data_IF_657572822262
#
_entry.id   IF_657572822262
#
_cell.length_a   1.000
_cell.length_b   1.000
_cell.length_c   1.000
_cell.angle_alpha   90.00
_cell.angle_beta   90.00
_cell.angle_gamma   90.00
#
_symmetry.space_group_name_H-M   'P 1'
#
loop_
_entity.id
_entity.type
_entity.pdbx_description
1 polymer ?
#
# COMPACT_ATOMS: atom_id res chain seq x y z
N UNK A 1 -42.65 -32.95 -0.52
CA UNK A 1 -43.05 -33.07 -1.40
C UNK A 1 -43.23 -32.28 -2.81
N UNK A 2 -42.14 -32.53 -3.63
CA UNK A 2 -42.37 -30.92 -4.70
C UNK A 2 -43.49 -31.50 -5.15
N UNK A 3 -43.31 -29.91 -6.18
CA UNK A 3 -43.92 -30.50 -7.75
C UNK A 3 -42.78 -28.96 -8.27
N UNK A 4 -41.62 -29.77 -9.08
CA UNK A 4 -42.14 -29.82 -10.60
C UNK A 4 -42.25 -28.67 -11.60
N UNK A 5 -41.60 -27.97 -11.88
CA UNK A 5 -42.40 -26.91 -13.40
C UNK A 5 -41.06 -27.25 -14.12
N UNK A 6 -40.94 -27.77 -15.43
CA UNK A 6 -39.85 -28.49 -16.18
C UNK A 6 -40.56 -28.07 -17.74
N UNK A 7 -41.22 -26.33 -18.17
CA UNK A 7 -41.57 -26.12 -19.77
C UNK A 7 -40.44 -25.47 -20.65
N UNK A 8 -39.78 -25.83 -21.14
CA UNK A 8 -39.67 -26.35 -22.93
C UNK A 8 -39.93 -24.95 -23.36
N UNK A 9 -39.23 -24.45 -24.42
CA UNK A 9 -38.85 -23.52 -25.49
C UNK A 9 -38.05 -24.37 -26.35
N UNK A 10 -38.61 -24.29 -27.91
CA UNK A 10 -38.34 -24.72 -29.01
C UNK A 10 -36.73 -24.55 -28.97
N UNK A 11 -36.00 -25.36 -29.59
CA UNK A 11 -35.17 -25.42 -30.90
C UNK A 11 -35.72 -25.24 -32.56
N UNK A 12 -35.91 -23.97 -32.88
CA UNK A 12 -36.22 -24.11 -34.07
C UNK A 12 -34.93 -24.28 -35.34
N UNK A 13 -34.98 -25.69 -36.09
CA UNK A 13 -34.31 -25.49 -37.02
C UNK A 13 -33.58 -24.99 -38.11
N UNK A 14 -32.58 -24.74 -38.55
CA UNK A 14 -31.73 -23.81 -39.62
C UNK A 14 -31.89 -24.66 -41.10
N UNK A 15 -32.10 -24.27 -42.16
CA UNK A 15 -32.27 -24.69 -43.34
C UNK A 15 -30.56 -24.88 -44.04
N UNK A 16 -30.25 -26.28 -43.97
CA UNK A 16 -29.04 -26.70 -44.82
C UNK A 16 -28.82 -25.85 -46.20
N UNK A 17 -28.26 -25.34 -46.48
CA UNK A 17 -27.62 -24.38 -47.83
C UNK A 17 -26.15 -25.04 -47.99
N UNK A 18 -25.71 -25.62 -49.02
CA UNK A 18 -24.06 -25.82 -49.62
C UNK A 18 -23.34 -24.84 -50.02
N UNK A 19 -22.43 -24.89 -49.64
CA UNK A 19 -21.34 -23.23 -49.77
C UNK A 19 -20.89 -23.76 -51.54
N UNK A 20 -20.90 -22.16 -52.49
CA UNK A 20 -20.41 -22.46 -53.66
C UNK A 20 -18.58 -22.83 -53.50
N UNK A 21 -18.06 -22.45 -54.86
CA UNK A 21 -16.54 -22.93 -55.02
C UNK A 21 -15.68 -21.85 -55.01
N UNK A 22 -14.40 -22.40 -54.30
CA UNK A 22 -13.61 -21.79 -54.03
C UNK A 22 -13.01 -20.85 -55.41
N UNK A 23 -12.68 -19.62 -55.19
CA UNK A 23 -12.01 -18.96 -56.21
C UNK A 23 -10.93 -17.78 -55.66
N UNK A 24 -10.16 -17.61 -55.99
CA UNK A 24 -9.15 -16.28 -56.23
C UNK A 24 -9.03 -15.86 -54.53
N UNK A 25 -7.49 -16.26 -54.17
CA UNK A 25 -6.84 -15.42 -53.20
C UNK A 25 -6.80 -14.00 -53.51
N UNK A 26 -7.28 -13.02 -52.84
CA UNK A 26 -6.86 -11.23 -52.89
C UNK A 26 -6.19 -11.46 -51.49
N UNK A 27 -4.47 -11.11 -52.01
CA UNK A 27 -3.61 -11.04 -50.61
C UNK A 27 -4.38 -9.36 -49.91
N UNK A 28 -5.25 -9.80 -49.01
CA UNK A 28 -5.02 -8.78 -48.22
C UNK A 28 -4.00 -8.81 -47.12
N UNK A 29 -3.14 -7.70 -47.70
CA UNK A 29 -1.72 -7.49 -46.66
C UNK A 29 -2.28 -6.93 -45.39
N UNK A 30 -2.64 -8.20 -44.34
CA UNK A 30 -2.57 -8.39 -43.22
C UNK A 30 -1.23 -7.35 -42.56
N UNK A 31 -1.42 -5.87 -42.39
CA UNK A 31 -0.31 -5.49 -41.57
C UNK A 31 -0.17 -5.98 -40.33
N UNK A 32 0.70 -7.43 -39.99
CA UNK A 32 1.30 -7.65 -38.97
C UNK A 32 2.03 -6.35 -38.24
N UNK A 33 1.12 -5.58 -37.45
CA UNK A 33 2.48 -4.86 -37.09
C UNK A 33 3.09 -5.28 -36.00
N UNK A 34 4.20 -5.96 -36.15
CA UNK A 34 5.07 -6.62 -35.09
C UNK A 34 5.23 -5.50 -33.55
N UNK A 35 4.67 -4.17 -33.45
CA UNK A 35 4.19 -3.76 -32.22
C UNK A 35 4.15 -4.67 -31.10
N UNK A 36 5.19 -5.26 -30.50
CA UNK A 36 5.53 -5.90 -29.51
C UNK A 36 5.21 -5.44 -28.47
N UNK A 37 3.62 -5.44 -28.09
CA UNK A 37 2.65 -4.91 -27.30
C UNK A 37 2.98 -4.81 -25.72
N UNK A 38 3.20 -3.66 -25.76
CA UNK A 38 3.88 -3.08 -24.11
C UNK A 38 2.49 -3.48 -22.65
N UNK A 39 3.26 -4.23 -22.24
CA UNK A 39 2.33 -4.79 -20.63
C UNK A 39 1.81 -3.76 -19.97
N UNK A 40 0.89 -3.70 -19.93
CA UNK A 40 0.28 -2.57 -18.84
C UNK A 40 -0.35 -3.09 -17.52
N UNK A 41 0.43 -2.55 -16.53
CA UNK A 41 -0.01 -3.08 -15.12
C UNK A 41 0.00 -2.30 -14.26
N UNK A 42 -1.26 -2.10 -13.54
CA UNK A 42 -1.83 -1.18 -12.32
C UNK A 42 -1.41 -1.93 -10.91
N UNK A 43 -1.05 -1.14 -9.65
CA UNK A 43 -0.53 -1.46 -8.46
C UNK A 43 -1.19 -0.31 -7.90
N UNK A 44 -1.66 -0.78 -6.60
CA UNK A 44 -2.52 0.16 -5.56
C UNK A 44 -2.32 0.12 -4.28
N UNK A 45 -1.32 1.16 -4.02
CA UNK A 45 -1.20 1.21 -2.59
C UNK A 45 0.50 1.34 -2.93
N UNK A 46 1.18 2.74 -2.08
CA UNK A 46 2.74 2.46 -2.56
C UNK A 46 3.57 2.20 -1.55
N UNK A 47 2.84 1.62 -0.18
CA UNK A 47 3.56 0.73 0.60
C UNK A 47 4.78 -0.26 0.34
N UNK A 48 5.57 -1.22 0.84
CA UNK A 48 6.64 -2.13 0.54
C UNK A 48 5.97 -3.06 0.00
N UNK A 49 4.74 -3.72 -0.36
CA UNK A 49 3.87 -4.20 -0.69
C UNK A 49 3.64 -4.22 -2.45
N UNK A 50 3.52 -2.81 -2.85
CA UNK A 50 3.30 -2.39 -4.18
C UNK A 50 4.29 -2.42 -4.93
N UNK A 51 5.63 -1.36 -4.14
CA UNK A 51 7.06 -1.54 -4.67
C UNK A 51 7.86 -2.52 -4.90
N UNK A 52 7.90 -3.27 -4.04
CA UNK A 52 8.37 -4.57 -4.64
C UNK A 52 7.68 -5.66 -5.62
N UNK A 53 6.17 -5.44 -5.69
CA UNK A 53 5.72 -5.98 -6.70
C UNK A 53 5.92 -5.52 -7.75
N UNK A 54 6.04 -4.10 -8.16
CA UNK A 54 6.25 -3.55 -8.94
C UNK A 54 8.17 -3.72 -9.98
N UNK A 55 8.75 -3.77 -8.44
CA UNK A 55 10.46 -3.84 -8.74
C UNK A 55 10.17 -5.16 -9.29
N UNK A 56 9.76 -6.37 -8.92
CA UNK A 56 9.71 -7.97 -9.76
C UNK A 56 9.25 -7.63 -10.87
N UNK A 57 8.32 -6.86 -11.50
CA UNK A 57 7.67 -6.79 -12.71
C UNK A 57 8.76 -6.21 -13.16
N UNK A 58 8.91 -5.39 -13.51
CA UNK A 58 9.96 -4.72 -13.94
C UNK A 58 11.39 -5.10 -14.18
N UNK A 59 11.81 -6.00 -13.09
CA UNK A 59 13.37 -7.33 -13.58
C UNK A 59 12.91 -8.25 -14.29
N UNK A 60 11.77 -8.86 -14.00
CA UNK A 60 10.88 -10.05 -14.44
C UNK A 60 10.64 -10.23 -15.80
N UNK A 61 10.45 -8.83 -16.29
CA UNK A 61 9.52 -8.49 -17.52
C UNK A 61 9.83 -7.19 -18.51
N UNK A 62 10.35 -7.53 -19.53
CA UNK A 62 11.65 -5.97 -20.33
C UNK A 62 10.35 -4.74 -20.65
N UNK A 63 9.34 -5.75 -21.02
CA UNK A 63 8.28 -4.83 -21.71
C UNK A 63 6.85 -4.13 -20.92
N UNK A 64 7.40 -5.05 -19.73
CA UNK A 64 5.69 -4.02 -18.59
C UNK A 64 6.12 -2.93 -18.25
N UNK A 65 5.21 -2.47 -18.15
CA UNK A 65 4.90 -0.81 -17.83
C UNK A 65 3.75 -0.93 -16.64
N UNK A 66 4.56 -0.29 -15.39
CA UNK A 66 3.63 -0.42 -13.96
C UNK A 66 2.91 1.34 -13.27
N UNK A 67 2.15 1.12 -13.95
CA UNK A 67 1.48 1.95 -13.11
C UNK A 67 1.24 2.26 -11.26
N UNK A 68 1.73 2.71 -10.62
CA UNK A 68 1.67 2.93 -8.94
C UNK A 68 0.82 4.08 -8.31
N UNK A 69 -0.42 3.11 -7.89
CA UNK A 69 -1.38 4.50 -7.71
C UNK A 69 -1.57 4.30 -6.22
N UNK A 70 -1.57 5.84 -5.31
CA UNK A 70 -1.51 5.91 -4.21
C UNK A 70 -2.50 7.02 -3.54
N UNK A 71 -3.51 6.90 -2.63
CA UNK A 71 -4.40 7.74 -2.03
C UNK A 71 -3.72 8.97 -1.29
N UNK A 72 -2.42 8.80 -0.93
CA UNK A 72 -1.50 10.05 -0.07
C UNK A 72 -1.25 10.97 -1.19
N UNK A 73 -0.63 11.90 -0.65
CA UNK A 73 0.20 13.01 -1.30
C UNK A 73 1.63 12.06 -1.63
N UNK A 74 2.11 11.02 -0.86
CA UNK A 74 3.95 10.75 -0.71
C UNK A 74 3.61 9.54 -0.34
N UNK A 75 4.44 9.01 -1.29
CA UNK A 75 4.58 7.37 -1.54
C UNK A 75 5.24 6.43 0.23
N UNK A 76 5.50 5.35 -0.30
CA UNK A 76 5.82 4.47 0.76
C UNK A 76 5.50 3.82 1.54
N UNK A 77 4.35 4.11 2.15
CA UNK A 77 3.12 4.06 3.29
C UNK A 77 3.50 3.93 4.54
N UNK A 78 3.53 2.93 4.95
CA UNK A 78 3.65 2.24 6.64
C UNK A 78 5.53 2.21 6.40
N UNK A 79 6.42 2.54 5.21
CA UNK A 79 7.79 2.85 5.35
C UNK A 79 8.01 4.11 6.23
N UNK A 80 7.38 4.96 5.92
CA UNK A 80 6.97 6.15 5.74
C UNK A 80 6.50 6.87 7.34
N UNK A 81 5.44 6.35 7.33
CA UNK A 81 4.30 6.40 8.62
C UNK A 81 3.92 5.66 9.53
N UNK A 82 4.62 4.33 9.51
CA UNK A 82 4.39 3.11 10.23
C UNK A 82 6.19 3.23 11.22
N UNK A 83 6.78 2.82 10.30
CA UNK A 83 8.04 3.05 11.35
C UNK A 83 8.51 3.70 11.87
N UNK A 84 9.09 3.87 12.98
CA UNK A 84 9.13 4.50 14.32
C UNK A 84 10.29 5.61 14.21
N UNK A 85 10.58 6.51 14.48
CA UNK A 85 11.38 7.93 13.63
C UNK A 85 12.91 7.37 14.30
N UNK A 86 12.96 6.41 15.39
CA UNK A 86 13.79 6.11 15.97
C UNK A 86 14.58 5.19 15.05
N UNK A 87 13.93 4.12 14.22
CA UNK A 87 14.38 3.23 13.37
C UNK A 87 14.45 3.59 11.72
N UNK A 88 15.85 4.99 11.34
CA UNK A 88 16.11 5.31 10.34
C UNK A 88 16.32 4.29 9.40
N UNK A 89 17.32 3.35 9.93
CA UNK A 89 17.90 2.13 9.40
C UNK A 89 16.79 1.01 8.69
N UNK A 90 15.96 1.06 8.86
CA UNK A 90 14.99 0.29 8.43
C UNK A 90 14.01 1.20 7.49
N UNK A 91 14.05 2.14 7.33
CA UNK A 91 13.64 3.15 6.49
C UNK A 91 14.56 3.23 4.76
N UNK A 92 15.66 2.60 5.01
CA UNK A 92 16.88 2.52 3.75
C UNK A 92 16.32 1.73 2.60
N UNK A 93 15.28 0.93 2.46
CA UNK A 93 14.51 0.55 1.89
C UNK A 93 13.75 1.52 1.11
N UNK A 94 13.74 2.84 1.33
CA UNK A 94 12.95 4.10 0.36
C UNK A 94 13.98 4.10 -0.90
N UNK A 95 14.87 3.86 -0.38
CA UNK A 95 16.12 4.15 -1.54
C UNK A 95 16.41 2.95 -3.27
N UNK A 96 15.95 2.15 -2.85
CA UNK A 96 15.16 0.73 -3.53
C UNK A 96 14.31 1.32 -4.15
N UNK A 97 12.97 1.82 -3.43
CA UNK A 97 11.55 1.93 -3.97
C UNK A 97 11.85 3.46 -4.77
N UNK A 98 12.67 4.08 -4.66
CA UNK A 98 12.73 5.65 -5.07
C UNK A 98 13.44 5.28 -6.80
N UNK A 99 14.39 3.94 -6.61
CA UNK A 99 15.33 3.73 -7.94
C UNK A 99 14.39 2.97 -8.61
N UNK A 100 13.23 2.22 -7.90
CA UNK A 100 11.97 1.56 -9.01
C UNK A 100 11.25 2.77 -9.56
N UNK A 101 10.77 3.63 -9.00
CA UNK A 101 9.93 4.67 -9.28
C UNK A 101 10.66 5.61 -10.51
N UNK A 102 12.14 5.57 -10.54
CA UNK A 102 12.72 6.50 -11.34
C UNK A 102 13.05 5.95 -12.93
N UNK A 103 12.91 4.25 -13.04
CA UNK A 103 12.20 4.14 -13.74
C UNK A 103 11.49 4.47 -14.99
N UNK A 104 11.67 4.49 -16.52
CA UNK A 104 10.95 4.92 -17.53
C UNK A 104 9.57 4.19 -17.86
N UNK A 105 10.16 2.64 -17.00
CA UNK A 105 8.60 1.97 -17.09
C UNK A 105 7.95 1.95 -15.81
N UNK A 106 7.95 2.56 -15.04
CA UNK A 106 7.62 2.95 -13.80
C UNK A 106 6.55 4.49 -13.70
N UNK A 107 5.64 4.22 -13.51
CA UNK A 107 5.05 5.85 -13.05
C UNK A 107 4.19 5.78 -11.66
N UNK A 108 4.05 6.77 -10.88
CA UNK A 108 3.14 7.27 -9.40
C UNK A 108 2.55 8.49 -10.26
N UNK A 109 1.02 7.70 -9.39
CA UNK A 109 0.14 8.60 -9.45
C UNK A 109 -0.75 8.80 -8.06
N UNK A 110 -0.09 9.41 -6.99
CA UNK A 110 -0.37 10.08 -5.75
C UNK A 110 -1.24 10.99 -5.40
N UNK A 111 -2.24 10.87 -4.20
CA UNK A 111 -3.55 11.74 -4.64
C UNK A 111 -4.78 11.27 -5.52
N UNK A 112 -4.29 9.80 -5.54
CA UNK A 112 -5.70 9.63 -6.63
C UNK A 112 -6.26 8.06 -5.28
N UNK A 113 -7.33 8.16 -4.66
CA UNK A 113 -8.39 6.99 -4.41
C UNK A 113 -8.98 6.33 -4.58
N UNK A 114 -8.41 5.25 -4.97
CA UNK A 114 -8.42 4.21 -5.67
C UNK A 114 -10.22 3.45 -4.89
N UNK A 115 -11.37 3.69 -5.66
CA UNK A 115 -12.55 2.97 -5.03
C UNK A 115 -13.55 4.67 -4.86
N UNK A 116 -13.34 5.66 -4.89
CA UNK A 116 -13.61 6.86 -4.99
C UNK A 116 -13.38 7.79 -6.61
N UNK A 117 -12.14 8.02 -6.45
CA UNK A 117 -11.74 9.01 -7.55
C UNK A 117 -11.45 8.02 -8.70
N UNK A 118 -11.12 6.77 -9.10
CA UNK A 118 -10.97 5.51 -9.92
C UNK A 118 -11.36 4.17 -9.01
N UNK A 119 -12.60 3.42 -10.07
CA UNK A 119 -12.69 2.52 -9.21
C UNK A 119 -12.36 1.05 -10.01
N UNK A 120 -12.29 -0.37 -9.27
CA UNK A 120 -11.39 -1.13 -9.91
C UNK A 120 -12.07 -1.93 -11.24
N UNK A 121 -13.31 -1.59 -11.35
CA UNK A 121 -13.68 -2.04 -12.61
C UNK A 121 -12.86 -1.32 -13.96
N UNK A 122 -12.54 -0.08 -13.58
CA UNK A 122 -12.37 0.93 -14.61
C UNK A 122 -10.85 1.19 -15.00
N UNK A 123 -10.00 0.69 -13.46
CA UNK A 123 -8.68 -0.03 -13.40
C UNK A 123 -8.29 -1.04 -14.87
N UNK A 124 -8.83 -2.17 -14.32
CA UNK A 124 -9.49 -3.49 -14.94
C UNK A 124 -9.88 -3.46 -16.62
N UNK A 125 -10.70 -2.44 -16.80
CA UNK A 125 -11.18 -1.99 -17.88
C UNK A 125 -9.60 -1.55 -18.58
N UNK A 126 -8.69 -0.68 -17.94
CA UNK A 126 -7.48 -0.11 -18.62
C UNK A 126 -6.43 -0.92 -18.32
N UNK A 127 -6.03 -1.84 -17.82
CA UNK A 127 -4.62 -2.34 -17.58
C UNK A 127 -5.02 -4.12 -17.85
N UNK A 128 -4.19 -4.91 -18.23
CA UNK A 128 -3.86 -5.91 -18.30
C UNK A 128 -4.46 -7.05 -16.97
N UNK A 129 -3.46 -6.10 -15.92
CA UNK A 129 -3.50 -6.95 -14.74
C UNK A 129 -3.56 -5.57 -13.87
N UNK A 130 -4.14 -5.81 -12.32
CA UNK A 130 -4.23 -4.93 -11.56
C UNK A 130 -3.94 -5.70 -10.46
N UNK A 131 -3.60 -4.89 -9.11
CA UNK A 131 -2.20 -5.80 -7.95
C UNK A 131 -3.16 -4.85 -6.87
N UNK A 132 -3.99 -5.02 -5.96
CA UNK A 132 -4.00 -4.73 -4.66
C UNK A 132 -3.29 -4.86 -3.77
N UNK A 133 -2.79 -3.88 -3.27
CA UNK A 133 -1.24 -3.33 -2.32
C UNK A 133 -1.52 -2.52 -1.56
N UNK A 134 -2.85 -1.84 -0.96
CA UNK A 134 -3.19 -1.35 -0.28
C UNK A 134 -3.78 -1.12 1.04
N UNK A 135 -2.65 -2.32 1.48
CA UNK A 135 -2.45 -2.99 3.14
C UNK A 135 -3.90 -3.13 3.73
N UNK A 136 -3.55 -3.01 5.48
CA UNK A 136 -4.47 -3.04 5.85
C UNK A 136 -5.05 -1.49 6.84
N UNK A 137 -5.98 -0.39 6.75
CA UNK A 137 -5.86 0.82 6.90
C UNK A 137 -6.95 0.53 8.48
N UNK A 138 -8.18 -0.34 8.49
CA UNK A 138 -8.58 -0.52 9.40
C UNK A 138 -8.02 -0.63 11.11
N UNK A 139 -8.47 -0.52 12.00
CA UNK A 139 -7.77 -0.83 13.30
C UNK A 139 -8.76 -1.77 13.53
N UNK A 140 -8.39 -2.52 14.69
CA UNK A 140 -9.34 -3.28 15.55
C UNK A 140 -10.38 -2.46 16.52
N UNK A 141 -11.71 -2.42 16.52
CA UNK A 141 -11.83 -2.23 17.75
C UNK A 141 -11.43 -3.19 19.23
N UNK A 142 -11.67 -2.53 20.22
CA UNK A 142 -11.47 -3.08 21.30
C UNK A 142 -13.24 -4.23 21.50
N UNK A 143 -14.00 -3.34 21.30
CA UNK A 143 -15.86 -3.90 21.67
C UNK A 143 -15.68 -3.88 23.28
N UNK A 144 -15.31 -2.93 24.13
CA UNK A 144 -15.28 -2.86 25.37
C UNK A 144 -16.04 -1.53 25.98
N UNK A 145 -16.49 -1.96 26.79
CA UNK A 145 -17.39 -0.30 27.80
C UNK A 145 -16.33 0.77 27.73
N UNK A 146 -16.10 1.79 27.37
CA UNK A 146 -15.18 2.86 27.61
C UNK A 146 -14.57 3.07 26.62
N UNK A 147 -14.58 2.18 25.56
CA UNK A 147 -13.20 2.40 24.48
C UNK A 147 -13.75 4.38 23.46
N UNK A 148 -14.56 4.51 23.74
CA UNK A 148 -14.82 5.70 23.03
C UNK A 148 -13.90 7.17 24.23
N UNK A 149 -13.53 6.54 25.32
CA UNK A 149 -13.73 7.87 26.50
C UNK A 149 -12.71 8.07 25.75
N UNK A 150 -12.49 9.78 25.96
CA UNK A 150 -10.76 10.81 26.15
C UNK A 150 -10.00 10.32 26.35
N UNK A 151 -8.43 9.84 26.00
CA UNK A 151 -7.44 9.02 26.35
C UNK A 151 -7.74 7.90 25.70
N UNK A 152 -8.39 7.15 24.79
CA UNK A 152 -8.26 5.57 24.35
C UNK A 152 -8.07 6.06 22.77
N UNK A 153 -6.90 5.57 22.47
CA UNK A 153 -6.67 5.61 20.81
C UNK A 153 -6.16 4.26 20.26
N UNK A 154 -6.20 4.04 18.91
CA UNK A 154 -5.44 3.05 18.13
C UNK A 154 -3.82 3.24 18.67
N UNK A 155 -3.21 2.24 18.68
CA UNK A 155 -1.41 2.53 18.84
C UNK A 155 -1.51 2.70 17.57
N UNK A 156 -1.88 2.21 16.19
CA UNK A 156 -1.47 2.72 14.85
C UNK A 156 -1.78 4.37 14.78
N UNK A 157 -2.72 4.85 15.31
CA UNK A 157 -3.45 6.19 15.29
C UNK A 157 -2.30 7.32 15.87
N UNK A 158 -1.94 6.50 16.76
CA UNK A 158 -0.61 6.81 17.79
C UNK A 158 0.83 7.11 16.82
N UNK A 159 1.04 6.29 16.29
CA UNK A 159 2.02 6.35 15.33
C UNK A 159 2.04 6.86 14.17
N UNK A 160 0.36 6.96 13.68
CA UNK A 160 0.44 7.97 12.35
C UNK A 160 1.13 9.48 12.82
N UNK A 161 0.18 9.57 14.33
CA UNK A 161 0.51 10.93 14.67
C UNK A 161 1.61 11.48 14.90
N UNK A 162 2.69 10.99 15.56
CA UNK A 162 4.21 11.14 15.92
C UNK A 162 5.21 11.11 14.23
N UNK A 163 4.01 10.25 13.14
CA UNK A 163 5.22 10.04 12.06
C UNK A 163 4.78 10.76 10.93
N UNK A 164 3.47 11.80 10.89
CA UNK A 164 2.80 12.90 10.40
C UNK A 164 2.37 12.33 9.53
N UNK A 165 1.17 10.90 9.69
CA UNK A 165 -0.13 10.97 8.71
C UNK A 165 -0.82 12.04 8.65
N UNK A 166 -1.30 12.26 7.87
CA UNK A 166 -2.00 13.72 7.75
C UNK A 166 -3.74 13.76 8.88
N UNK A 167 -4.12 11.86 8.29
CA UNK A 167 -5.19 12.01 9.21
C UNK A 167 -5.21 11.85 10.59
N UNK A 168 -3.95 11.85 11.41
CA UNK A 168 -3.69 11.69 12.34
C UNK A 168 -2.95 13.08 12.77
N UNK A 169 -2.78 13.72 12.05
CA UNK A 169 -2.05 15.40 13.08
C UNK A 169 -3.18 15.63 14.03
N UNK A 170 -3.90 15.90 13.92
CA UNK A 170 -5.00 16.36 15.29
C UNK A 170 -5.67 15.58 16.20
N UNK A 171 -4.99 14.21 16.29
CA UNK A 171 -4.97 12.97 17.65
C UNK A 171 -4.56 14.23 18.88
N UNK A 172 -3.79 14.79 18.74
CA UNK A 172 -3.60 15.51 20.09
C UNK A 172 -3.67 15.14 21.34
N UNK A 173 -2.81 13.61 21.95
CA UNK A 173 -2.67 12.73 22.87
C UNK A 173 -2.60 13.78 24.20
N UNK A 174 -3.17 13.73 25.47
CA UNK A 174 -2.94 14.38 26.50
C UNK A 174 -2.26 13.31 27.58
N UNK A 175 -1.09 13.54 27.24
CA UNK A 175 0.19 12.99 27.94
C UNK A 175 0.58 13.44 29.44
N UNK A 176 -0.54 14.34 30.23
CA UNK A 176 -0.37 14.58 31.34
C UNK A 176 -0.35 13.40 32.57
N UNK A 177 -0.78 12.63 31.91
CA UNK A 177 -0.87 11.67 32.88
C UNK A 177 0.47 10.87 33.84
N UNK A 178 0.08 10.12 34.67
CA UNK A 178 2.35 9.53 34.67
C UNK A 178 1.95 8.10 34.30
N UNK A 179 0.63 7.69 33.34
CA UNK A 179 0.83 5.84 33.20
C UNK A 179 0.18 5.64 32.03
N UNK A 180 0.62 5.13 31.30
CA UNK A 180 -0.08 4.33 29.79
C UNK A 180 0.00 3.53 29.83
N UNK A 181 -1.38 2.57 29.07
CA UNK A 181 -1.58 0.96 29.24
C UNK A 181 -1.65 1.11 27.51
N UNK A 182 -0.71 -0.29 27.12
CA UNK A 182 -1.03 -0.84 26.14
C UNK A 182 -1.46 -2.29 25.44
N UNK A 183 -2.67 -2.22 25.16
CA UNK A 183 -2.96 -3.57 24.71
C UNK A 183 -2.56 -4.90 23.81
N UNK A 184 -2.02 -5.37 23.63
CA UNK A 184 -1.51 -5.86 22.66
C UNK A 184 0.02 -5.98 23.16
N UNK A 185 1.07 -7.19 22.66
CA UNK A 185 2.32 -7.43 22.93
C UNK A 185 3.09 -7.63 21.62
N UNK A 186 3.02 -6.91 20.57
CA UNK A 186 3.54 -7.17 19.67
C UNK A 186 4.61 -5.66 18.98
N UNK A 187 5.55 -5.63 18.12
CA UNK A 187 6.53 -4.93 17.49
C UNK A 187 5.72 -3.28 18.22
N UNK A 188 4.62 -2.93 17.44
CA UNK A 188 4.13 -1.57 17.44
C UNK A 188 3.37 -1.29 18.86
N UNK A 189 3.47 -2.11 19.71
CA UNK A 189 3.71 -2.08 21.18
C UNK A 189 4.62 -1.27 21.68
N UNK A 190 5.84 -1.88 21.48
CA UNK A 190 7.01 -1.40 22.04
C UNK A 190 7.22 -0.34 21.26
N UNK A 191 7.04 -0.17 20.05
CA UNK A 191 7.51 1.03 19.13
C UNK A 191 6.74 2.49 20.00
N UNK A 192 5.40 2.26 20.60
CA UNK A 192 4.56 3.32 21.17
C UNK A 192 5.32 3.53 22.67
N UNK A 193 5.29 2.03 23.18
CA UNK A 193 6.28 2.36 24.46
C UNK A 193 7.44 3.28 25.03
N UNK A 194 8.16 3.50 23.72
CA UNK A 194 9.76 3.41 23.42
C UNK A 194 9.35 4.60 22.77
N UNK A 195 8.65 5.40 22.34
CA UNK A 195 8.77 6.55 22.29
C UNK A 195 8.23 7.01 22.97
N UNK A 196 7.16 6.90 23.89
CA UNK A 196 6.41 7.57 25.00
C UNK A 196 7.96 8.03 26.20
N UNK A 197 8.76 6.99 26.28
CA UNK A 197 9.38 6.86 27.56
C UNK A 197 11.07 7.34 27.27
N UNK A 198 11.48 7.52 26.04
CA UNK A 198 12.48 7.98 25.22
C UNK A 198 12.39 9.66 25.98
N UNK A 199 13.88 9.97 26.45
CA UNK A 199 14.06 11.05 26.57
C UNK A 199 14.08 12.10 25.41
N UNK A 200 13.19 13.03 25.36
CA UNK A 200 12.94 13.74 23.99
C UNK A 200 14.26 14.35 22.88
N UNK A 201 15.34 14.96 23.90
CA UNK A 201 16.46 15.02 23.06
C UNK A 201 17.34 14.02 22.37
N UNK A 202 16.47 13.01 23.27
CA UNK A 202 17.60 11.64 21.97
C UNK A 202 16.18 11.33 20.63
N UNK A 203 15.11 12.03 20.59
CA UNK A 203 14.21 12.12 19.32
C UNK A 203 14.20 13.53 18.71
N UNK A 204 15.42 14.30 18.81
CA UNK A 204 15.78 15.69 18.29
C UNK A 204 16.14 15.43 16.79
N UNK A 205 16.73 14.54 16.93
CA UNK A 205 17.77 14.47 15.42
C UNK A 205 17.05 13.26 14.33
N UNK A 206 15.66 12.76 14.89
CA UNK A 206 14.90 11.87 14.44
C UNK A 206 13.74 12.35 13.59
N UNK A 207 13.17 11.97 12.37
CA UNK A 207 12.07 12.46 11.26
C UNK A 207 10.66 12.53 12.11
N UNK A 208 11.07 12.48 13.69
CA UNK A 208 9.50 12.51 14.54
C UNK A 208 8.87 13.91 13.81
N UNK A 209 7.86 14.36 14.18
CA UNK A 209 7.11 15.64 13.85
C UNK A 209 7.51 16.65 14.61
N UNK A 210 7.83 17.89 14.30
CA UNK A 210 8.08 18.38 15.33
C UNK A 210 6.49 18.97 16.24
N UNK A 211 5.69 18.85 16.19
CA UNK A 211 4.44 18.85 17.06
C UNK A 211 4.38 17.88 17.89
N UNK A 212 4.50 16.62 17.45
CA UNK A 212 4.61 15.18 18.55
C UNK A 212 5.64 15.85 19.48
N UNK A 213 6.74 16.13 18.73
CA UNK A 213 8.38 16.00 19.90
C UNK A 213 8.00 17.24 21.01
N UNK A 214 7.35 18.34 20.33
CA UNK A 214 6.40 19.42 21.70
C UNK A 214 5.95 19.05 22.78
N UNK A 215 5.01 17.81 22.11
CA UNK A 215 3.77 17.54 23.39
C UNK A 215 4.32 16.34 24.01
N UNK A 216 5.51 15.21 23.30
CA UNK A 216 6.35 14.54 23.93
C UNK A 216 7.16 14.81 25.35
N UNK A 217 7.66 16.35 25.02
CA UNK A 217 8.91 17.33 26.27
C UNK A 217 7.30 17.52 27.38
N UNK A 218 6.18 17.64 27.04
CA UNK A 218 5.68 18.14 28.27
C UNK A 218 4.77 17.05 28.70
N UNK A 219 5.12 15.82 28.10
CA UNK A 219 4.69 14.39 28.74
C UNK A 219 5.31 14.29 29.81
N UNK A 220 3.88 13.64 31.28
CA UNK A 220 4.21 13.22 32.74
C UNK A 220 4.24 11.98 32.97
N UNK A 221 4.11 11.00 31.64
CA UNK A 221 4.23 9.61 31.58
C UNK A 221 5.68 9.34 31.92
N UNK A 222 5.54 8.10 32.87
CA UNK A 222 6.89 7.80 33.58
C UNK A 222 6.50 6.21 33.18
N UNK A 223 5.32 5.48 33.57
CA UNK A 223 4.68 4.02 33.03
C UNK A 223 4.47 3.77 32.38
N UNK A 224 4.71 2.67 31.54
CA UNK A 224 3.94 2.11 30.38
C UNK A 224 3.57 0.61 30.67
N UNK A 225 2.67 0.35 30.71
CA UNK A 225 1.92 -1.27 31.50
C UNK A 225 1.84 -1.67 29.07
N UNK A 226 2.91 -3.01 29.05
CA UNK A 226 2.04 -3.47 27.77
C UNK A 226 1.55 -4.76 28.39
N UNK A 227 0.40 -4.81 28.24
CA UNK A 227 -0.23 -5.85 28.32
C UNK A 227 -1.18 -6.74 27.58
N UNK A 228 -0.82 -8.48 27.39
CA UNK A 228 -0.83 -9.09 26.74
C UNK A 228 -2.02 -10.36 27.44
N UNK A 229 -2.73 -10.69 26.35
CA UNK A 229 -4.02 -11.62 26.71
C UNK A 229 -3.53 -13.00 27.04
N UNK A 230 -2.27 -13.32 26.59
CA UNK A 230 -1.47 -14.76 26.92
C UNK A 230 -0.36 -14.35 27.57
N UNK A 231 0.24 -15.63 27.68
CA UNK A 231 1.69 -15.77 28.28
C UNK A 231 2.51 -15.35 27.58
N UNK A 232 4.16 -15.22 28.43
CA UNK A 232 5.52 -14.81 27.70
C UNK A 232 5.72 -15.70 26.18
N UNK A 233 5.36 -17.00 25.51
CA UNK A 233 5.57 -17.64 24.79
C UNK A 233 4.86 -16.94 23.51
N UNK A 234 3.59 -16.53 23.96
CA UNK A 234 3.09 -15.88 22.72
C UNK A 234 2.88 -14.43 22.52
N UNK A 235 4.26 -13.96 23.32
CA UNK A 235 4.19 -12.46 22.34
C UNK A 235 4.59 -12.35 20.67
N UNK A 236 4.30 -11.06 20.17
CA UNK A 236 4.72 -11.20 19.01
C UNK A 236 5.37 -10.32 18.04
N UNK A 237 6.55 -9.65 19.41
CA UNK A 237 7.83 -8.94 18.74
C UNK A 237 8.90 -10.22 19.01
N UNK A 238 9.83 -9.26 17.93
CA UNK A 238 11.19 -9.63 17.72
C UNK A 238 11.92 -9.32 18.80
N UNK A 239 13.06 -10.50 18.93
CA UNK A 239 14.26 -9.70 19.62
C UNK A 239 14.87 -8.38 19.22
N UNK A 240 14.91 -8.03 18.16
CA UNK A 240 15.97 -7.11 17.50
C UNK A 240 15.05 -5.40 18.48
N UNK A 241 13.48 -5.47 18.69
CA UNK A 241 13.24 -4.60 18.83
C UNK A 241 13.42 -4.35 20.77
N UNK A 242 14.09 -5.35 21.25
CA UNK A 242 15.05 -5.50 22.89
C UNK A 242 16.16 -4.65 22.90
N UNK A 243 16.77 -4.47 21.90
CA UNK A 243 17.95 -3.90 21.93
C UNK A 243 19.09 -4.60 20.84
N UNK A 244 20.55 -4.26 20.71
CA UNK A 244 21.26 -4.48 19.38
C UNK A 244 21.85 -5.50 19.96
N UNK A 245 21.79 -6.84 19.00
CA UNK A 245 22.70 -7.85 18.67
C UNK A 245 21.57 -9.54 19.29
N UNK A 246 21.00 -9.84 18.12
CA UNK A 246 20.35 -11.08 18.38
C UNK A 246 19.82 -11.60 16.94
N UNK A 247 20.31 -12.48 16.15
CA UNK A 247 19.44 -13.40 15.38
C UNK A 247 18.56 -13.96 16.01
N UNK A 248 17.43 -13.76 16.13
CA UNK A 248 16.46 -14.96 16.31
C UNK A 248 15.61 -15.61 15.38
N UNK A 249 14.73 -16.79 15.27
CA UNK A 249 14.71 -17.58 14.38
C UNK A 249 12.84 -17.60 13.88
N UNK A 250 12.88 -17.95 12.30
CA UNK A 250 11.39 -17.35 11.81
C UNK A 250 10.52 -18.12 12.63
N UNK A 251 9.12 -16.91 12.98
CA UNK A 251 7.96 -17.25 13.17
C UNK A 251 7.01 -17.72 11.93
N UNK A 252 6.14 -18.77 12.77
CA UNK A 252 5.02 -19.35 12.09
C UNK A 252 4.00 -18.94 12.04
N UNK A 253 3.58 -18.97 10.65
CA UNK A 253 1.96 -18.27 10.10
C UNK A 253 1.19 -18.61 10.82
N UNK A 254 -0.11 -17.80 11.41
CA UNK A 254 -1.19 -17.59 11.61
C UNK A 254 -1.98 -17.05 10.41
N UNK A 255 -3.00 -17.84 9.99
CA UNK A 255 -3.96 -17.22 8.80
C UNK A 255 -5.12 -16.30 9.12
N UNK A 256 -4.86 -15.16 9.61
CA UNK A 256 -5.85 -14.27 9.61
C UNK A 256 -6.83 -13.96 7.80
N UNK A 257 -7.32 -14.92 7.19
CA UNK A 257 -8.23 -14.57 6.55
C UNK A 257 -9.25 -14.04 6.36
N UNK A 258 -9.24 -12.70 6.21
CA UNK A 258 -10.25 -11.67 5.50
C UNK A 258 -11.58 -12.48 5.36
N UNK A 259 -12.95 -12.30 5.22
CA UNK A 259 -13.58 -12.80 4.66
C UNK A 259 -14.76 -12.34 3.71
N UNK A 260 -13.75 -11.92 2.30
CA UNK A 260 -14.64 -11.34 0.78
C UNK A 260 -14.14 -12.55 -0.06
N UNK A 261 -15.58 -13.07 -0.23
CA UNK A 261 -15.63 -13.84 -1.74
C UNK A 261 -14.60 -15.09 -2.46
N UNK A 262 -14.47 -16.27 -2.42
CA UNK A 262 -14.25 -16.88 -3.54
C UNK A 262 -14.72 -16.92 -4.80
N UNK A 263 -14.40 -16.14 -5.84
CA UNK A 263 -14.36 -16.84 -6.89
C UNK A 263 -13.40 -15.71 -7.64
N UNK A 264 -12.14 -16.55 -8.43
CA UNK A 264 -10.78 -15.70 -8.68
C UNK A 264 -11.55 -14.94 -9.97
N UNK A 265 -11.04 -13.53 -9.54
CA UNK A 265 -11.79 -12.58 -10.63
C UNK A 265 -10.47 -12.29 -11.82
N UNK A 266 -10.30 -12.93 -12.61
CA UNK A 266 -9.14 -12.52 -13.61
C UNK A 266 -8.37 -11.25 -14.03
N UNK A 267 -7.17 -11.42 -13.95
CA UNK A 267 -6.45 -10.21 -13.96
C UNK A 267 -6.26 -9.77 -12.48
N UNK A 268 -6.90 -9.74 -11.61
CA UNK A 268 -7.34 -9.14 -10.45
C UNK A 268 -6.42 -9.88 -9.10
N UNK A 269 -5.04 -9.08 -8.86
CA UNK A 269 -4.46 -9.71 -7.66
C UNK A 269 -3.99 -9.10 -6.71
N UNK A 270 -3.58 -10.11 -5.79
CA UNK A 270 -3.35 -9.02 -4.35
C UNK A 270 -1.67 -9.20 -3.53
N UNK A 271 -1.19 -8.38 -3.08
CA UNK A 271 0.00 -8.27 -2.36
C UNK A 271 0.04 -7.62 -0.77
N UNK A 272 1.06 -8.30 0.21
CA UNK A 272 1.08 -7.64 1.33
C UNK A 272 0.13 -8.20 2.42
N UNK A 273 -0.28 -6.66 3.15
CA UNK A 273 -0.75 -6.70 4.08
C UNK A 273 -2.71 -7.18 4.01
N UNK A 274 -2.98 -6.68 2.68
CA UNK A 274 -4.49 -7.22 1.90
C UNK A 274 -4.24 -8.21 1.90
N UNK A 275 -3.46 -9.47 1.47
CA UNK A 275 -3.28 -10.66 1.22
C UNK A 275 -3.65 -11.32 2.25
N UNK A 276 -2.18 -11.07 3.17
CA UNK A 276 -1.82 -12.13 4.05
C UNK A 276 -2.22 -11.56 5.77
N UNK A 277 -2.99 -10.73 5.80
CA UNK A 277 -3.33 -9.99 7.07
C UNK A 277 -2.39 -9.07 7.90
N UNK A 278 -2.79 -8.46 8.67
CA UNK A 278 -1.19 -7.06 8.97
C UNK A 278 -0.59 -8.15 10.42
N UNK A 279 0.00 -8.87 9.54
CA UNK A 279 1.03 -9.23 10.30
C UNK A 279 2.18 -9.54 9.34
N UNK A 280 3.87 -9.37 10.11
CA UNK A 280 5.18 -9.32 9.68
C UNK A 280 5.76 -8.81 9.17
N UNK A 281 7.07 -8.42 8.97
CA UNK A 281 8.05 -7.56 8.62
C UNK A 281 8.09 -7.08 6.93
N UNK A 282 8.93 -5.94 7.15
CA UNK A 282 9.26 -5.36 5.42
C UNK A 282 9.90 -6.75 4.72
N UNK A 283 10.67 -7.74 4.88
CA UNK A 283 11.16 -8.64 4.49
C UNK A 283 9.92 -9.77 4.07
N UNK A 284 8.86 -10.13 4.99
CA UNK A 284 8.24 -11.16 4.41
C UNK A 284 7.33 -10.36 3.79
N UNK A 285 7.06 -8.96 3.73
CA UNK A 285 6.03 -8.55 2.53
C UNK A 285 6.79 -8.75 1.22
N UNK A 286 8.11 -8.41 1.21
CA UNK A 286 9.02 -8.63 0.05
C UNK A 286 8.51 -9.42 -0.52
N UNK A 287 9.02 -10.89 0.40
CA UNK A 287 8.84 -12.34 -0.09
C UNK A 287 7.46 -12.20 -1.01
N UNK A 288 6.69 -12.25 -0.01
CA UNK A 288 5.07 -12.15 -0.83
C UNK A 288 4.91 -11.44 -1.88
N UNK A 289 5.31 -10.30 -2.41
CA UNK A 289 4.90 -9.95 -3.52
C UNK A 289 5.88 -10.51 -4.52
N UNK A 290 6.71 -10.90 -4.27
CA UNK A 290 7.49 -11.52 -5.09
C UNK A 290 6.76 -12.52 -5.62
N UNK A 291 6.20 -13.80 -4.77
CA UNK A 291 5.61 -14.63 -5.28
C UNK A 291 4.02 -14.02 -6.14
N UNK A 292 3.80 -13.07 -5.83
CA UNK A 292 2.36 -12.78 -6.27
C UNK A 292 2.96 -12.16 -8.21
N UNK A 293 3.71 -11.13 -7.90
CA UNK A 293 4.16 -11.10 -9.44
C UNK A 293 4.63 -11.91 -10.19
N UNK A 294 5.35 -13.30 -9.63
CA UNK A 294 5.65 -14.22 -10.23
C UNK A 294 4.52 -15.66 -10.67
N UNK A 295 3.12 -15.41 -10.08
CA UNK A 295 2.19 -15.86 -10.45
C UNK A 295 1.05 -14.66 -11.54
N UNK A 296 1.41 -13.44 -11.42
CA UNK A 296 1.09 -12.78 -11.89
C UNK A 296 1.73 -12.66 -14.20
N UNK A 297 3.09 -13.30 -13.82
CA UNK A 297 3.76 -13.16 -14.82
C UNK A 297 3.75 -14.45 -15.42
N UNK A 298 3.54 -15.86 -14.96
CA UNK A 298 3.08 -16.81 -15.33
C UNK A 298 1.79 -16.93 -16.33
N UNK A 299 0.29 -16.25 -15.46
CA UNK A 299 -0.46 -16.02 -16.13
C UNK A 299 -0.78 -15.11 -17.42
N UNK A 300 0.26 -14.28 -17.20
CA UNK A 300 0.55 -13.18 -18.77
C UNK A 300 1.08 -14.58 -19.76
N UNK A 301 2.47 -15.46 -19.24
CA UNK A 301 2.73 -16.07 -20.63
C UNK A 301 1.78 -17.12 -20.59
N UNK A 302 0.56 -17.46 -19.95
CA UNK A 302 0.13 -18.70 -20.32
C UNK A 302 -0.95 -17.93 -21.08
N UNK A 303 -1.16 -16.27 -21.18
CA UNK A 303 -2.47 -16.08 -21.63
C UNK A 303 -3.60 -16.28 -21.18
N UNK A 304 -3.57 -16.05 -20.04
CA UNK A 304 -4.82 -15.92 -19.03
C UNK A 304 -5.31 -14.87 -18.72
N UNK A 305 -4.52 -13.31 -19.19
CA UNK A 305 -4.52 -11.86 -18.87
C UNK A 305 -5.40 -12.04 -20.15
N UNK A 306 -6.18 -10.64 -20.21
CA UNK A 306 -6.68 -9.52 -21.25
C UNK A 306 -5.49 -9.65 -22.83
N UNK A 307 -5.57 -9.81 -23.48
CA UNK A 307 -5.02 -9.77 -25.18
C UNK A 307 -5.19 -8.84 -25.73
N UNK A 308 -4.60 -8.11 -26.58
CA UNK A 308 -4.73 -7.15 -27.09
C UNK A 308 -4.07 -5.80 -26.55
N UNK A 309 -3.68 -4.98 -27.08
CA UNK A 309 -3.53 -3.26 -26.43
C UNK A 309 -4.39 -2.71 -25.47
N UNK A 310 -3.60 -2.10 -24.45
CA UNK A 310 -4.83 -1.72 -22.82
C UNK A 310 -4.21 -0.40 -22.61
N UNK A 311 -4.62 0.33 -22.78
CA UNK A 311 -4.74 1.92 -22.56
C UNK A 311 -4.12 2.42 -21.36
N UNK A 312 -3.92 1.96 -20.32
CA UNK A 312 -3.11 2.18 -19.19
C UNK A 312 -4.05 3.34 -18.43
N UNK A 313 -2.46 4.00 -17.89
CA UNK A 313 -2.90 5.48 -17.33
C UNK A 313 -3.56 6.41 -18.31
N UNK A 314 -3.10 6.47 -19.59
CA UNK A 314 -3.77 7.73 -20.75
C UNK A 314 -5.35 7.34 -20.39
N UNK A 315 -6.12 6.49 -20.45
CA UNK A 315 -7.60 6.70 -20.06
C UNK A 315 -7.76 6.79 -18.85
N UNK A 316 -6.85 6.41 -18.00
CA UNK A 316 -7.48 7.33 -16.33
C UNK A 316 -7.37 8.13 -16.52
N UNK A 317 -6.04 9.14 -16.83
CA UNK A 317 -5.92 10.41 -16.73
C UNK A 317 -6.69 11.53 -17.47
N UNK A 318 -7.55 10.61 -18.00
CA UNK A 318 -8.96 11.34 -19.28
C UNK A 318 -9.90 11.53 -18.52
N UNK A 319 -10.45 10.38 -17.61
CA UNK A 319 -11.15 9.82 -15.90
C UNK A 319 -11.01 11.45 -15.15
N UNK A 320 -9.62 10.90 -14.96
CA UNK A 320 -9.41 11.88 -13.23
C UNK A 320 -9.70 13.12 -14.04
N UNK A 321 -9.36 13.43 -14.75
CA UNK A 321 -9.81 15.20 -15.32
C UNK A 321 -10.89 15.49 -15.60
N UNK A 322 -11.79 14.34 -15.58
CA UNK A 322 -13.06 15.04 -16.01
C UNK A 322 -13.60 14.72 -14.54
N UNK A 323 -13.36 14.16 -13.77
CA UNK A 323 -13.53 14.50 -11.98
C UNK A 323 -12.83 15.45 -11.42
N UNK A 324 -12.05 16.17 -11.64
CA UNK A 324 -11.18 17.38 -11.04
C UNK A 324 -10.17 16.75 -9.88
N UNK A 325 -10.13 15.69 -10.73
CA UNK A 325 -9.01 14.91 -9.54
C UNK A 325 -7.28 14.98 -10.20
N UNK A 326 -6.46 15.55 -9.61
CA UNK A 326 -4.82 15.77 -9.72
C UNK A 326 -4.28 14.59 -9.18
N UNK A 327 -3.57 14.01 -9.85
CA UNK A 327 -2.15 13.36 -9.67
C UNK A 327 -0.83 13.53 -9.64
N UNK A 328 -0.70 13.43 -8.30
CA UNK A 328 0.53 14.01 -8.11
C UNK A 328 2.11 13.02 -8.49
N UNK A 329 2.70 13.34 -9.43
CA UNK A 329 3.41 12.60 -9.83
C UNK A 329 4.84 12.21 -8.99
N UNK A 330 5.61 11.11 -9.35
CA UNK A 330 7.10 10.90 -8.75
C UNK A 330 7.98 11.79 -8.85
N UNK A 331 7.92 13.21 -9.59
CA UNK A 331 9.05 14.28 -9.75
C UNK A 331 8.33 15.32 -9.17
N UNK A 332 7.11 15.18 -8.83
CA UNK A 332 6.20 16.12 -8.12
C UNK A 332 6.65 16.10 -6.76
N UNK A 333 6.48 14.82 -6.16
CA UNK A 333 6.97 14.19 -4.67
C UNK A 333 8.56 14.23 -4.11
N UNK A 334 9.26 14.12 -5.25
CA UNK A 334 10.29 14.86 -4.85
C UNK A 334 10.97 16.24 -4.64
N UNK A 335 10.06 16.89 -5.41
CA UNK A 335 10.38 18.46 -4.61
C UNK A 335 9.69 18.74 -3.51
N UNK A 336 8.28 18.25 -3.51
CA UNK A 336 8.08 17.79 -1.74
C UNK A 336 9.22 16.91 -0.47
N UNK A 337 10.07 16.40 -1.13
CA UNK A 337 10.86 15.54 -0.51
C UNK A 337 11.95 15.98 -0.22
N UNK A 338 12.12 17.02 -1.43
CA UNK A 338 13.53 18.54 -0.81
C UNK A 338 12.74 19.35 -0.37
N UNK A 339 11.91 20.05 0.08
CA UNK A 339 11.71 21.03 0.68
C UNK A 339 11.44 19.89 2.21
N UNK A 340 10.48 18.66 2.31
CA UNK A 340 10.92 18.18 3.48
C UNK A 340 12.37 18.37 4.46
N UNK A 341 13.71 17.81 3.40
CA UNK A 341 14.76 17.56 3.76
C UNK A 341 15.14 19.06 4.26
N UNK A 342 15.07 19.93 3.41
CA UNK A 342 15.30 21.41 3.44
C UNK A 342 15.18 22.11 4.74
N UNK A 343 13.72 21.59 4.85
CA UNK A 343 13.10 22.19 6.17
C UNK A 343 13.74 21.40 8.00
N UNK A 344 14.03 20.48 7.42
CA UNK A 344 14.89 19.34 8.49
C UNK A 344 16.40 19.67 9.12
N UNK A 345 16.98 20.15 7.65
CA UNK A 345 18.13 21.04 7.86
C UNK A 345 18.67 22.28 9.23
N UNK A 346 17.47 22.89 9.01
CA UNK A 346 17.81 24.04 9.79
C UNK A 346 17.27 23.62 12.01
N UNK A 347 17.07 22.13 12.03
CA UNK A 347 16.76 21.94 13.26
C UNK A 347 17.88 20.31 13.30
N UNK A 348 18.41 19.95 12.55
CA UNK A 348 19.60 19.00 12.75
C UNK A 348 18.71 17.91 12.06
N UNK A 349 17.60 17.93 11.70
CA UNK A 349 16.69 16.42 11.57
C UNK A 349 16.69 15.80 9.70
N UNK A 350 16.40 14.52 9.43
CA UNK A 350 16.51 14.28 8.60
C UNK A 350 15.96 15.04 7.51
N UNK A 351 14.60 15.33 8.03
CA UNK A 351 13.23 16.40 7.45
C UNK A 351 12.88 16.98 8.39
N UNK A 352 11.80 17.60 7.77
CA UNK A 352 10.83 18.07 8.47
C UNK A 352 9.55 17.64 7.81
N UNK A 353 8.16 16.89 8.05
CA UNK A 353 7.53 16.12 7.51
C UNK A 353 6.15 17.35 7.10
N UNK A 354 6.05 17.44 5.86
CA UNK A 354 4.24 18.06 5.31
C UNK A 354 3.23 17.28 6.25
N UNK A 355 2.45 17.81 6.94
CA UNK A 355 1.06 17.56 7.49
C UNK A 355 0.05 17.79 7.10
N UNK A 356 0.24 19.09 6.07
CA UNK A 356 -1.31 19.21 5.50
C UNK A 356 -1.54 18.84 3.93
N UNK A 357 -2.45 18.29 3.51
CA UNK A 357 -2.23 18.03 2.16
C UNK A 357 -2.52 18.85 1.46
N UNK A 358 -3.05 20.03 1.80
CA UNK A 358 -3.62 21.50 1.42
C UNK A 358 -2.20 22.34 0.88
N UNK A 359 -1.71 22.68 2.38
CA UNK A 359 0.00 22.80 1.37
C UNK A 359 1.21 21.88 0.43
N UNK A 360 0.56 20.91 0.79
CA UNK A 360 1.63 20.04 -0.41
C UNK A 360 0.98 20.43 -1.28
N UNK A 361 0.15 20.35 -2.14
CA UNK A 361 -0.94 20.73 -2.94
C UNK A 361 -0.33 22.59 -3.47
N UNK A 362 -0.54 23.41 -2.33
CA UNK A 362 0.18 24.41 -2.60
C UNK A 362 1.78 24.74 -3.44
N UNK A 363 2.48 23.56 -2.89
CA UNK A 363 3.91 23.40 -3.05
C UNK A 363 4.38 23.53 -4.43
N UNK A 364 3.78 22.40 -4.87
CA UNK A 364 3.52 21.60 -6.31
C UNK A 364 2.64 22.87 -7.25
N UNK A 365 2.27 23.70 -6.69
CA UNK A 365 1.64 25.61 -7.84
C UNK A 365 0.37 24.68 -8.23
N UNK A 366 -0.28 23.58 -7.15
CA UNK A 366 -1.82 23.40 -7.36
C UNK A 366 -2.56 24.14 -6.51
#
# INVERSE_FOLDING_TARGET
>A
MAPRCWRWWHWSAWPRTRPPPVGSTQSSCQQFSTQEQTTQICVVGSGPAGFYTAQHLLKHHTRAHVDIYEKQCVPFGLVRFGVAPDHPEVKNVINTFTQTARSDRCAFHGNVVVGRDVTVPELREAYHAVVLSYGAEDHQALGIPGEELPGVFSARAFVGWYNGLPENRELLPDLSCDTAVILGQGNVALDVARILLTPPEHLEKTDITEAALGVLRQSQVKTVWVVGRRGPLQVAFTIKVLGPEGEGPGETECPATSPFLHYPLPGLYCSGWVKRGPTGVITTTMTDSFLTSQTLLQDLEAGLLPSGPRPGYSAIKALLSSRGVWPISFSDWEKLDAEEVSRGQGAGKPREKLLDPQEMLRLLGR
#
